data_IF_608450198062
#
_entry.id   IF_608450198062
#
_cell.length_a   1.000
_cell.length_b   1.000
_cell.length_c   1.000
_cell.angle_alpha   90.00
_cell.angle_beta   90.00
_cell.angle_gamma   90.00
#
_symmetry.space_group_name_H-M   'P 1'
#
loop_
_entity.id
_entity.type
_entity.pdbx_description
1 polymer ?
#
# COMPACT_ATOMS: atom_id res chain seq x y z
N UNK A 1 -0.58 37.82 42.23
CA UNK A 1 0.93 38.04 41.60
C UNK A 1 0.76 37.18 40.34
N UNK A 2 0.60 38.13 39.70
CA UNK A 2 1.86 37.20 37.89
C UNK A 2 3.01 37.68 38.15
N UNK A 3 4.03 37.33 37.11
CA UNK A 3 3.69 37.69 35.66
C UNK A 3 3.74 36.40 34.75
N UNK A 4 3.56 36.22 33.64
CA UNK A 4 3.35 36.75 32.50
C UNK A 4 4.58 36.41 31.21
N UNK A 5 4.40 35.58 30.18
CA UNK A 5 4.76 35.87 29.20
C UNK A 5 4.80 34.65 28.37
N UNK A 6 4.00 34.48 26.87
CA UNK A 6 3.68 35.21 25.98
C UNK A 6 3.63 34.82 24.55
N UNK A 7 2.97 34.53 23.66
CA UNK A 7 2.44 34.45 22.55
C UNK A 7 3.54 33.47 21.49
N UNK A 8 3.12 32.76 20.28
CA UNK A 8 1.85 33.25 19.64
C UNK A 8 1.56 32.05 18.66
N UNK A 9 0.45 32.09 17.87
CA UNK A 9 0.02 31.60 16.88
C UNK A 9 0.55 30.33 16.01
N UNK A 10 -0.82 29.31 15.77
CA UNK A 10 -1.10 28.53 14.56
C UNK A 10 -0.46 27.80 13.42
N UNK A 11 -1.45 26.47 14.05
CA UNK A 11 -1.60 26.35 12.30
C UNK A 11 -1.91 24.66 12.82
N UNK A 12 -3.14 24.35 12.24
CA UNK A 12 -3.81 23.31 11.01
C UNK A 12 -3.10 21.51 11.13
N UNK A 13 -3.99 20.92 11.88
CA UNK A 13 -3.25 19.65 11.40
C UNK A 13 -3.58 18.71 10.11
N UNK A 14 -2.34 18.92 9.25
CA UNK A 14 -2.44 17.60 7.75
C UNK A 14 -2.74 16.18 8.51
N UNK A 15 -3.90 15.83 7.04
CA UNK A 15 -4.59 14.51 7.13
C UNK A 15 -3.82 14.16 5.66
N UNK A 16 -2.80 12.92 6.03
CA UNK A 16 -2.14 12.51 4.22
C UNK A 16 -3.14 12.15 3.15
N UNK A 17 -2.69 12.36 1.85
CA UNK A 17 -2.70 11.38 0.91
C UNK A 17 -1.83 11.47 -0.29
N UNK A 18 -1.05 9.92 0.11
CA UNK A 18 -0.13 9.14 -0.60
C UNK A 18 -0.43 9.85 -2.57
N UNK A 19 0.88 9.81 -2.96
CA UNK A 19 0.72 9.69 -4.43
C UNK A 19 2.53 9.55 -5.02
N UNK A 20 3.28 8.09 -4.78
CA UNK A 20 3.78 7.54 -6.00
C UNK A 20 5.43 8.41 -6.23
N UNK A 21 6.58 7.96 -5.46
CA UNK A 21 7.73 8.44 -6.32
C UNK A 21 7.77 7.56 -7.01
N UNK A 22 8.47 8.16 -8.38
CA UNK A 22 9.08 7.37 -9.48
C UNK A 22 10.20 7.31 -10.06
N UNK A 23 10.85 6.34 -9.15
CA UNK A 23 12.25 6.64 -9.25
C UNK A 23 13.49 7.39 -10.30
N UNK A 24 14.10 8.21 -9.89
CA UNK A 24 14.96 9.11 -10.75
C UNK A 24 15.68 8.12 -11.71
N UNK A 25 15.93 7.72 -12.96
CA UNK A 25 16.55 7.62 -13.73
C UNK A 25 17.52 8.55 -13.79
N UNK A 26 18.98 8.36 -13.24
CA UNK A 26 20.09 9.33 -13.79
C UNK A 26 20.27 9.05 -14.50
N UNK A 27 20.58 10.29 -15.29
CA UNK A 27 20.88 10.59 -16.46
C UNK A 27 21.63 11.89 -16.69
N UNK A 28 22.77 11.98 -16.47
CA UNK A 28 23.93 12.89 -16.76
C UNK A 28 23.28 14.17 -17.47
N UNK A 29 22.88 15.09 -16.63
CA UNK A 29 22.29 15.92 -17.70
C UNK A 29 23.69 16.98 -18.23
N UNK A 30 24.43 16.59 -19.48
CA UNK A 30 25.39 17.72 -20.36
C UNK A 30 24.36 19.11 -20.08
N UNK A 31 24.33 20.13 -19.56
CA UNK A 31 23.92 20.89 -19.88
C UNK A 31 24.25 21.75 -21.07
N UNK A 32 23.24 21.90 -21.81
CA UNK A 32 23.81 22.39 -23.02
C UNK A 32 23.55 23.97 -23.07
N UNK A 33 24.84 24.90 -23.07
CA UNK A 33 24.76 26.19 -22.98
C UNK A 33 23.73 26.79 -23.58
N UNK A 34 23.31 27.62 -22.70
CA UNK A 34 22.17 28.29 -23.64
C UNK A 34 22.95 29.45 -24.44
N UNK A 35 23.13 29.41 -25.51
CA UNK A 35 23.59 30.23 -26.30
C UNK A 35 22.31 31.58 -26.66
N UNK A 36 22.50 32.64 -26.25
CA UNK A 36 21.97 33.60 -26.23
C UNK A 36 21.56 33.96 -28.27
N UNK A 37 20.06 34.50 -28.49
CA UNK A 37 19.78 34.43 -29.59
C UNK A 37 20.90 35.31 -30.17
N UNK A 38 21.95 36.10 -30.06
CA UNK A 38 22.66 37.17 -30.58
C UNK A 38 23.64 36.41 -30.79
N UNK A 39 24.61 35.50 -29.45
CA UNK A 39 25.32 34.35 -30.09
C UNK A 39 25.46 33.55 -31.21
N UNK A 40 23.82 33.13 -30.99
CA UNK A 40 23.91 31.91 -32.34
C UNK A 40 24.07 32.69 -33.34
N UNK A 41 23.47 34.40 -33.96
CA UNK A 41 23.65 35.19 -34.96
C UNK A 41 24.95 35.66 -35.52
N UNK A 42 25.83 35.70 -33.63
CA UNK A 42 27.49 36.20 -34.25
C UNK A 42 27.69 34.96 -34.79
N UNK A 43 27.40 33.67 -34.24
CA UNK A 43 28.61 32.47 -34.96
C UNK A 43 27.89 31.98 -36.19
N UNK A 44 26.72 32.22 -36.37
CA UNK A 44 26.02 32.30 -38.39
C UNK A 44 27.31 33.30 -38.88
N UNK A 45 27.01 34.42 -38.52
CA UNK A 45 28.33 35.24 -39.28
C UNK A 45 29.58 35.39 -39.07
N UNK A 46 29.83 34.11 -38.56
CA UNK A 46 31.42 33.86 -38.59
C UNK A 46 31.57 32.61 -39.33
N UNK A 47 30.37 32.00 -39.59
CA UNK A 47 30.59 30.52 -40.25
C UNK A 47 30.30 31.06 -41.57
N UNK A 48 29.31 32.00 -42.21
CA UNK A 48 29.16 32.49 -43.27
C UNK A 48 30.82 33.60 -43.97
N UNK A 49 31.36 34.39 -42.75
CA UNK A 49 32.51 35.03 -43.08
C UNK A 49 34.24 33.63 -43.43
N UNK A 50 33.90 32.60 -42.74
CA UNK A 50 34.68 31.85 -42.94
C UNK A 50 34.41 30.82 -44.23
N UNK A 51 33.29 30.79 -44.56
CA UNK A 51 32.93 30.31 -45.83
C UNK A 51 33.32 30.84 -46.90
N UNK A 52 33.10 32.11 -46.60
CA UNK A 52 33.56 33.30 -47.78
C UNK A 52 35.21 33.44 -47.69
N UNK A 53 35.63 32.94 -47.02
CA UNK A 53 37.20 33.29 -46.65
C UNK A 53 37.78 32.12 -47.57
N UNK A 54 37.22 30.74 -47.21
CA UNK A 54 37.53 29.46 -47.53
C UNK A 54 37.20 29.64 -49.35
N UNK A 55 36.29 30.63 -49.68
CA UNK A 55 36.27 30.66 -51.21
C UNK A 55 37.28 31.68 -52.15
N UNK A 56 37.56 32.44 -51.34
CA UNK A 56 38.40 33.33 -51.90
C UNK A 56 40.31 32.78 -51.53
N UNK A 57 40.74 31.94 -50.85
CA UNK A 57 41.58 31.23 -50.94
C UNK A 57 41.40 30.31 -51.68
N UNK A 58 42.15 30.27 -52.62
CA UNK A 58 41.77 29.43 -54.05
C UNK A 58 43.23 28.33 -54.22
N UNK A 59 44.07 28.63 -53.96
CA UNK A 59 46.03 28.41 -53.64
C UNK A 59 46.02 26.82 -52.41
N UNK A 60 44.79 27.20 -51.83
CA UNK A 60 45.00 25.70 -50.55
C UNK A 60 45.18 24.02 -51.38
N UNK A 61 45.96 22.86 -50.46
CA UNK A 61 45.79 21.76 -51.04
C UNK A 61 44.90 21.15 -50.62
N UNK A 62 43.53 20.64 -51.71
CA UNK A 62 42.57 20.25 -51.84
C UNK A 62 42.33 19.53 -50.51
N UNK A 63 42.88 19.19 -49.91
CA UNK A 63 42.80 17.67 -48.92
C UNK A 63 42.51 19.08 -47.66
N UNK A 64 43.00 19.83 -47.76
CA UNK A 64 42.97 21.15 -46.26
C UNK A 64 41.72 21.34 -46.49
N UNK A 65 41.16 22.26 -47.71
CA UNK A 65 40.04 23.23 -48.16
C UNK A 65 38.66 21.71 -47.71
N UNK A 66 39.14 20.58 -47.67
CA UNK A 66 37.97 19.46 -47.85
C UNK A 66 38.06 19.24 -46.52
N UNK A 67 38.46 19.78 -45.54
CA UNK A 67 38.62 19.42 -43.97
C UNK A 67 37.84 20.58 -43.57
N UNK A 68 37.95 21.48 -44.12
CA UNK A 68 37.66 22.66 -43.35
C UNK A 68 36.31 22.65 -43.75
N UNK A 69 36.05 22.16 -45.21
CA UNK A 69 34.26 22.20 -45.67
C UNK A 69 33.84 21.29 -44.71
N UNK A 70 34.46 19.78 -44.70
CA UNK A 70 33.40 19.10 -43.42
C UNK A 70 33.08 19.72 -42.20
N UNK A 71 33.95 20.17 -41.44
CA UNK A 71 33.90 20.90 -40.50
C UNK A 71 33.08 22.23 -40.32
N UNK A 72 33.00 22.75 -41.55
CA UNK A 72 31.89 24.12 -41.55
C UNK A 72 30.47 23.36 -41.67
N UNK A 73 30.36 22.43 -42.38
CA UNK A 73 29.47 22.01 -43.09
C UNK A 73 28.29 20.80 -41.21
N UNK A 74 29.64 20.58 -40.77
CA UNK A 74 29.30 19.56 -39.48
C UNK A 74 28.46 21.00 -38.44
N UNK A 75 29.03 21.95 -38.66
CA UNK A 75 28.76 23.03 -37.48
C UNK A 75 27.49 23.50 -37.73
N UNK A 76 27.40 24.05 -39.52
CA UNK A 76 25.75 24.39 -39.93
C UNK A 76 25.16 23.15 -39.63
N UNK A 77 25.30 21.68 -39.15
CA UNK A 77 24.54 21.05 -39.53
C UNK A 77 23.65 20.99 -38.08
N UNK A 78 24.91 21.29 -36.61
CA UNK A 78 24.15 21.39 -35.69
C UNK A 78 23.31 22.63 -35.05
N UNK A 79 23.77 23.71 -35.76
CA UNK A 79 22.63 24.84 -35.73
C UNK A 79 21.64 24.52 -36.43
N UNK A 80 21.52 24.29 -37.80
CA UNK A 80 19.83 23.73 -37.92
C UNK A 80 19.93 22.81 -37.04
N UNK A 81 20.04 21.84 -36.59
CA UNK A 81 19.35 20.95 -35.35
C UNK A 81 18.80 21.41 -34.35
N UNK A 82 19.96 22.81 -33.61
CA UNK A 82 19.21 23.03 -32.56
C UNK A 82 18.40 24.54 -33.01
N UNK A 83 18.30 24.89 -33.75
CA UNK A 83 16.97 25.87 -34.80
C UNK A 83 15.95 25.41 -34.33
N UNK A 84 15.95 24.23 -34.95
CA UNK A 84 14.78 22.92 -35.81
C UNK A 84 14.27 22.26 -33.76
N UNK A 85 14.87 22.19 -32.94
CA UNK A 85 14.13 22.02 -31.52
C UNK A 85 14.02 23.23 -30.54
N UNK A 86 14.82 24.21 -31.01
CA UNK A 86 14.13 25.40 -30.71
C UNK A 86 12.55 25.96 -31.04
N UNK A 87 12.25 26.05 -32.48
CA UNK A 87 11.16 25.89 -33.06
C UNK A 87 10.14 25.19 -33.21
N UNK A 88 10.26 23.66 -32.50
CA UNK A 88 9.19 23.01 -32.09
C UNK A 88 8.71 23.39 -30.76
N UNK A 89 9.95 23.55 -29.51
CA UNK A 89 9.80 23.80 -28.28
C UNK A 89 8.81 24.92 -28.24
N UNK A 90 8.93 26.09 -28.88
CA UNK A 90 7.92 27.39 -29.19
C UNK A 90 6.46 27.01 -29.84
N UNK A 91 6.56 26.01 -30.73
CA UNK A 91 5.29 25.68 -31.48
C UNK A 91 4.65 25.16 -30.17
N UNK A 92 5.53 24.24 -29.11
CA UNK A 92 4.53 23.70 -28.00
C UNK A 92 4.20 24.40 -27.02
N UNK A 93 5.23 25.56 -27.05
CA UNK A 93 4.75 26.67 -26.00
C UNK A 93 3.38 27.83 -26.34
N UNK A 94 3.61 27.86 -27.77
CA UNK A 94 2.28 28.25 -28.59
C UNK A 94 0.96 27.29 -28.67
N UNK A 95 1.39 26.27 -28.48
CA UNK A 95 -0.13 25.14 -28.48
C UNK A 95 -0.55 24.99 -26.75
N UNK A 96 0.39 25.06 -25.83
CA UNK A 96 0.09 24.92 -24.88
C UNK A 96 -0.50 26.70 -24.36
N UNK A 97 -0.02 27.52 -24.32
CA UNK A 97 -0.70 28.88 -24.67
C UNK A 97 -1.61 29.12 -25.74
N UNK A 98 -2.19 28.30 -26.33
CA UNK A 98 -3.48 28.50 -27.32
C UNK A 98 -4.35 27.75 -26.54
N UNK A 99 -3.78 26.55 -26.36
CA UNK A 99 -4.73 25.61 -25.39
C UNK A 99 -5.35 26.51 -23.82
N UNK A 100 -4.70 27.22 -23.11
CA UNK A 100 -4.46 27.94 -21.97
C UNK A 100 -5.13 29.06 -22.11
N UNK A 101 -5.22 29.89 -23.28
CA UNK A 101 -5.59 31.28 -23.74
C UNK A 101 -6.90 31.48 -24.84
N UNK A 102 -6.73 30.44 -25.89
CA UNK A 102 -7.41 30.59 -26.89
C UNK A 102 -8.15 29.47 -27.28
N UNK A 103 -8.22 28.49 -26.62
CA UNK A 103 -8.63 27.09 -26.94
C UNK A 103 -9.91 26.15 -26.01
N UNK A 104 -11.08 27.18 -26.72
CA UNK A 104 -12.18 26.29 -25.79
C UNK A 104 -12.46 26.12 -24.24
N UNK A 105 -11.82 26.32 -23.65
CA UNK A 105 -12.50 26.09 -22.23
C UNK A 105 -11.14 27.02 -21.85
N UNK A 106 -11.68 28.07 -20.98
CA UNK A 106 -10.95 28.90 -20.46
C UNK A 106 -10.39 28.13 -18.66
N UNK A 107 -9.31 27.20 -18.80
CA UNK A 107 -9.27 26.39 -17.23
C UNK A 107 -8.78 26.98 -16.52
N UNK A 108 -8.52 28.33 -16.17
CA UNK A 108 -8.54 29.51 -15.58
C UNK A 108 -9.43 29.81 -14.62
N UNK A 109 -10.46 30.19 -15.40
CA UNK A 109 -11.34 31.19 -15.38
C UNK A 109 -13.11 29.77 -14.81
N UNK A 110 -12.78 28.25 -15.50
CA UNK A 110 -13.55 27.61 -14.32
C UNK A 110 -12.68 27.28 -12.88
N UNK A 111 -11.35 27.13 -12.92
CA UNK A 111 -10.68 26.83 -11.63
C UNK A 111 -11.27 27.87 -10.81
N UNK A 112 -10.94 29.26 -11.18
CA UNK A 112 -11.67 30.65 -10.65
C UNK A 112 -13.50 30.24 -10.02
N UNK A 113 -13.98 29.84 -11.54
CA UNK A 113 -15.13 29.38 -10.83
C UNK A 113 -15.34 28.59 -9.89
N UNK A 114 -14.92 27.13 -9.65
CA UNK A 114 -14.95 25.99 -8.94
C UNK A 114 -15.09 26.40 -7.16
N UNK A 115 -13.75 27.20 -7.67
CA UNK A 115 -13.28 27.79 -6.09
C UNK A 115 -14.03 29.22 -5.56
N UNK A 116 -14.72 29.81 -6.16
CA UNK A 116 -15.80 30.28 -5.92
C UNK A 116 -16.77 29.57 -5.48
N UNK A 117 -16.99 28.61 -6.20
CA UNK A 117 -18.49 27.48 -5.85
C UNK A 117 -18.01 26.72 -4.63
N UNK A 118 -16.99 26.31 -4.42
CA UNK A 118 -16.55 25.97 -3.09
C UNK A 118 -16.54 27.13 -1.55
N UNK A 119 -16.27 28.29 -2.19
CA UNK A 119 -15.83 29.28 -0.75
C UNK A 119 -17.37 29.38 -0.41
N UNK A 120 -18.06 29.46 -1.26
CA UNK A 120 -19.40 29.86 -1.67
C UNK A 120 -20.54 28.90 -0.50
N UNK A 121 -20.24 27.60 -1.18
CA UNK A 121 -20.82 25.82 -0.49
C UNK A 121 -20.36 26.26 1.34
N UNK A 122 -18.57 27.10 1.38
CA UNK A 122 -18.35 26.02 2.94
C UNK A 122 -18.58 27.10 3.71
N UNK A 123 -19.22 28.46 2.93
CA UNK A 123 -19.64 29.68 3.89
C UNK A 123 -20.96 29.12 4.46
N UNK A 124 -21.72 28.71 3.39
CA UNK A 124 -23.34 28.48 3.68
C UNK A 124 -23.29 26.88 4.67
N UNK A 125 -22.47 26.49 4.62
CA UNK A 125 -22.05 25.20 5.56
C UNK A 125 -21.38 25.76 6.80
N UNK A 126 -20.80 26.28 7.07
CA UNK A 126 -20.45 27.06 8.06
C UNK A 126 -22.08 28.14 8.78
N UNK A 127 -22.19 28.60 7.97
CA UNK A 127 -23.53 29.10 8.59
C UNK A 127 -25.37 28.04 9.34
N UNK A 128 -24.99 27.22 7.84
CA UNK A 128 -25.57 26.09 9.20
C UNK A 128 -24.96 25.16 10.22
N UNK A 129 -23.70 24.92 10.37
CA UNK A 129 -23.18 24.70 11.75
C UNK A 129 -23.57 25.38 12.89
N UNK A 130 -22.83 26.60 12.56
CA UNK A 130 -23.37 27.93 13.61
C UNK A 130 -24.58 27.76 14.01
N UNK A 131 -26.08 27.70 12.74
CA UNK A 131 -27.36 27.85 13.17
C UNK A 131 -27.62 26.47 14.29
N UNK A 132 -27.44 25.37 13.52
CA UNK A 132 -27.24 24.11 14.42
C UNK A 132 -26.74 23.94 15.77
N UNK A 133 -25.90 24.23 15.87
CA UNK A 133 -24.89 24.93 17.33
C UNK A 133 -25.58 25.46 18.48
N UNK A 134 -26.27 26.82 17.58
CA UNK A 134 -27.18 27.87 18.44
C UNK A 134 -28.69 27.38 18.82
N UNK A 135 -29.34 26.54 18.06
CA UNK A 135 -30.18 25.29 18.36
C UNK A 135 -29.85 24.58 19.97
N UNK A 136 -28.74 23.69 19.37
CA UNK A 136 -28.16 22.39 20.05
C UNK A 136 -28.09 23.15 21.75
N UNK A 137 -27.52 24.49 21.59
CA UNK A 137 -27.57 25.19 22.78
C UNK A 137 -28.71 25.69 22.99
N UNK A 138 -29.55 26.50 22.59
CA UNK A 138 -30.86 26.48 23.33
C UNK A 138 -31.95 25.63 23.41
N UNK A 139 -31.59 24.26 23.18
CA UNK A 139 -32.41 23.17 23.37
C UNK A 139 -31.67 22.50 25.11
N UNK A 140 -30.63 22.83 24.94
CA UNK A 140 -29.93 22.33 26.27
C UNK A 140 -29.96 23.52 27.28
N UNK A 141 -30.09 24.58 27.26
CA UNK A 141 -30.68 26.19 27.97
C UNK A 141 -32.15 25.39 28.30
N UNK A 142 -33.02 25.31 27.25
CA UNK A 142 -34.46 25.04 28.06
C UNK A 142 -34.49 23.45 28.40
N UNK A 143 -34.15 23.16 27.89
CA UNK A 143 -33.84 21.28 29.28
C UNK A 143 -33.74 21.77 30.74
N UNK A 144 -32.12 22.55 30.71
CA UNK A 144 -31.74 23.30 31.86
C UNK A 144 -33.04 24.08 32.70
N UNK A 145 -33.48 24.78 32.16
CA UNK A 145 -34.87 25.86 32.12
C UNK A 145 -35.84 24.35 32.70
N UNK A 146 -36.57 23.51 31.58
CA UNK A 146 -37.41 22.76 32.67
C UNK A 146 -37.02 21.75 33.76
N UNK A 147 -35.83 21.04 33.79
CA UNK A 147 -35.25 21.06 34.83
C UNK A 147 -35.15 21.80 35.98
N UNK A 148 -34.87 23.09 36.41
CA UNK A 148 -34.85 24.17 37.28
C UNK A 148 -36.58 24.44 37.96
N UNK A 149 -37.08 24.92 36.81
CA UNK A 149 -38.80 24.93 36.94
C UNK A 149 -39.58 23.87 37.49
N UNK A 150 -38.52 22.23 37.21
CA UNK A 150 -39.24 21.39 37.97
C UNK A 150 -38.92 21.31 39.08
N UNK A 151 -37.78 21.54 39.89
CA UNK A 151 -37.65 21.63 40.92
C UNK A 151 -38.06 22.59 41.83
N UNK A 152 -38.72 23.70 41.50
CA UNK A 152 -39.36 24.50 41.90
C UNK A 152 -40.78 23.07 42.15
N UNK A 153 -40.98 22.92 43.20
CA UNK A 153 -42.40 21.71 43.18
C UNK A 153 -42.77 22.87 44.43
N UNK A 154 -44.01 22.67 44.33
CA UNK A 154 -45.41 23.63 44.96
C UNK A 154 -45.75 22.96 46.12
N UNK A 155 -45.36 21.61 46.69
CA UNK A 155 -45.46 20.68 47.60
C UNK A 155 -43.86 19.72 47.52
N UNK A 156 -44.31 19.32 48.73
CA UNK A 156 -43.58 18.09 49.44
C UNK A 156 -43.41 16.32 48.20
N UNK A 157 -45.03 16.36 47.78
CA UNK A 157 -45.27 15.43 47.45
C UNK A 157 -44.98 15.44 45.88
N UNK A 158 -44.88 16.68 45.34
CA UNK A 158 -43.99 16.42 43.80
C UNK A 158 -42.85 16.60 43.79
N UNK A 159 -41.86 16.74 45.03
CA UNK A 159 -40.70 16.94 44.71
C UNK A 159 -40.16 15.06 45.03
N UNK A 160 -41.26 14.33 45.76
CA UNK A 160 -40.95 13.12 46.04
C UNK A 160 -41.09 12.34 44.88
N UNK A 161 -42.07 12.70 44.09
CA UNK A 161 -42.66 12.36 42.45
C UNK A 161 -41.31 12.19 41.13
N UNK A 162 -41.45 13.62 41.29
CA UNK A 162 -39.82 14.21 40.84
C UNK A 162 -38.51 13.60 40.58
N UNK A 163 -38.24 13.60 42.28
CA UNK A 163 -36.87 12.62 42.25
C UNK A 163 -37.29 10.96 42.13
N UNK A 164 -38.11 10.43 42.14
CA UNK A 164 -38.16 9.23 41.54
C UNK A 164 -38.42 9.31 40.37
N UNK A 165 -38.83 10.59 39.65
CA UNK A 165 -38.39 10.25 37.67
C UNK A 165 -36.94 10.44 37.12
N UNK A 166 -36.29 11.23 38.12
CA UNK A 166 -35.11 11.90 37.78
C UNK A 166 -34.37 10.00 38.76
N UNK A 167 -34.16 9.62 39.45
CA UNK A 167 -33.83 8.09 39.85
C UNK A 167 -33.92 7.60 38.65
N UNK A 168 -35.27 6.93 38.09
CA UNK A 168 -35.82 6.44 36.97
C UNK A 168 -34.89 6.63 35.69
N UNK A 169 -34.65 7.75 35.44
CA UNK A 169 -34.19 8.42 34.20
C UNK A 169 -32.18 7.93 34.28
N UNK A 170 -32.13 8.30 35.65
CA UNK A 170 -30.41 8.20 35.81
C UNK A 170 -30.52 6.30 35.79
N UNK A 171 -31.39 5.59 36.48
CA UNK A 171 -31.17 3.95 36.69
C UNK A 171 -31.12 3.53 35.11
N UNK A 172 -31.70 3.89 33.93
CA UNK A 172 -32.12 3.94 32.73
C UNK A 172 -30.20 4.31 31.93
N UNK A 173 -30.06 5.73 32.18
CA UNK A 173 -28.91 6.00 31.78
C UNK A 173 -27.68 5.22 32.39
N UNK A 174 -27.53 4.55 33.45
CA UNK A 174 -26.67 3.86 34.52
C UNK A 174 -26.44 2.32 33.45
N UNK A 175 -27.70 1.64 33.43
CA UNK A 175 -28.08 0.38 32.48
C UNK A 175 -27.54 0.77 31.11
N UNK A 176 -27.41 1.96 30.70
CA UNK A 176 -27.13 2.00 29.23
C UNK A 176 -25.74 2.06 28.94
N UNK A 177 -25.08 3.11 30.06
CA UNK A 177 -23.91 3.14 29.64
C UNK A 177 -22.91 1.58 30.48
N UNK A 178 -23.52 1.05 31.04
CA UNK A 178 -23.09 -0.44 31.47
C UNK A 178 -22.93 -1.30 30.77
N UNK A 179 -23.93 -1.37 29.71
CA UNK A 179 -24.50 -2.13 28.28
C UNK A 179 -23.03 -1.86 27.28
N UNK A 180 -23.03 -0.62 27.16
CA UNK A 180 -21.98 0.20 25.95
C UNK A 180 -20.33 -0.37 26.83
N UNK A 181 -20.42 -0.22 28.23
CA UNK A 181 -18.97 -0.93 29.09
C UNK A 181 -19.02 -2.08 28.65
N UNK A 182 -19.91 -2.74 28.83
CA UNK A 182 -19.86 -4.76 28.68
C UNK A 182 -19.38 -4.96 26.99
N UNK A 183 -20.53 -4.26 25.78
CA UNK A 183 -20.11 -4.08 24.68
C UNK A 183 -18.63 -3.79 24.09
N UNK A 184 -17.89 -2.78 25.04
CA UNK A 184 -16.59 -2.73 24.37
C UNK A 184 -15.94 -3.36 25.41
N UNK A 185 -16.10 -4.05 26.04
CA UNK A 185 -15.33 -5.05 26.80
C UNK A 185 -15.38 -6.33 25.55
N UNK A 186 -16.30 -6.99 25.26
CA UNK A 186 -16.35 -8.00 24.76
C UNK A 186 -15.77 -7.66 23.38
N UNK A 187 -15.34 -6.80 23.09
CA UNK A 187 -15.05 -6.09 21.09
C UNK A 187 -13.58 -6.47 21.67
N UNK A 188 -13.15 -5.93 22.84
CA UNK A 188 -11.71 -5.76 23.02
C UNK A 188 -11.25 -7.03 23.23
N UNK A 189 -11.84 -8.32 24.10
CA UNK A 189 -11.44 -9.44 24.70
C UNK A 189 -11.56 -9.87 23.16
N UNK A 190 -12.47 -9.97 21.87
CA UNK A 190 -12.80 -10.54 20.65
C UNK A 190 -11.73 -10.27 20.03
N UNK A 191 -11.24 -8.86 19.73
CA UNK A 191 -9.96 -8.11 18.91
C UNK A 191 -8.73 -8.66 19.65
N UNK A 192 -8.13 -9.37 21.35
CA UNK A 192 -7.27 -9.77 21.89
C UNK A 192 -7.09 -11.20 21.56
N UNK A 193 -8.41 -12.10 21.16
CA UNK A 193 -8.75 -13.51 21.17
C UNK A 193 -7.56 -13.40 19.41
N UNK A 194 -7.84 -12.87 18.46
CA UNK A 194 -7.92 -12.53 17.49
C UNK A 194 -6.30 -12.40 17.09
N UNK A 195 -5.58 -11.57 18.03
CA UNK A 195 -4.68 -11.16 17.94
C UNK A 195 -3.85 -11.99 18.38
N UNK A 196 -4.30 -12.92 19.12
CA UNK A 196 -3.25 -14.05 20.14
C UNK A 196 -3.18 -15.09 19.22
N UNK A 197 -4.49 -15.33 18.66
CA UNK A 197 -4.41 -16.33 17.21
C UNK A 197 -3.65 -16.31 15.94
N UNK A 198 -3.75 -15.05 15.50
CA UNK A 198 -2.41 -15.04 14.65
C UNK A 198 -1.06 -15.08 15.36
N UNK A 199 -0.61 -14.81 16.26
CA UNK A 199 0.41 -15.20 16.82
C UNK A 199 0.77 -16.06 16.77
N UNK A 200 -0.36 -17.18 17.42
CA UNK A 200 -0.50 -18.75 17.58
C UNK A 200 0.15 -19.16 15.54
N UNK A 201 -0.64 -18.64 15.14
CA UNK A 201 -0.55 -19.03 13.19
C UNK A 201 0.61 -18.81 12.82
N UNK A 202 1.21 -17.39 13.08
CA UNK A 202 2.62 -17.06 12.64
C UNK A 202 3.61 -17.74 13.41
N UNK A 203 3.60 -18.50 14.80
CA UNK A 203 4.35 -19.10 15.36
C UNK A 203 4.62 -20.71 14.50
N UNK A 204 3.42 -21.05 14.29
CA UNK A 204 3.48 -22.46 13.89
C UNK A 204 4.04 -22.21 12.15
N UNK A 205 3.61 -21.28 11.41
CA UNK A 205 4.80 -21.01 10.10
C UNK A 205 5.73 -21.01 10.46
N UNK A 206 6.53 -19.51 11.20
CA UNK A 206 7.84 -19.81 11.45
C UNK A 206 8.40 -21.41 11.68
N UNK A 207 8.09 -22.12 12.60
CA UNK A 207 8.37 -23.73 13.21
C UNK A 207 8.44 -24.27 12.18
N UNK A 208 7.52 -24.26 11.39
CA UNK A 208 7.35 -25.12 10.02
C UNK A 208 8.45 -24.49 9.04
N UNK A 209 8.70 -23.00 8.81
CA UNK A 209 9.78 -22.66 7.81
C UNK A 209 11.34 -23.21 8.64
N UNK A 210 11.23 -22.87 9.79
CA UNK A 210 12.45 -23.05 10.38
C UNK A 210 12.91 -24.74 10.33
N UNK A 211 11.81 -25.47 10.53
CA UNK A 211 11.97 -27.01 10.50
C UNK A 211 12.50 -27.35 8.66
N UNK A 212 11.89 -26.66 7.96
CA UNK A 212 12.23 -26.69 6.28
C UNK A 212 13.30 -26.40 6.26
N UNK A 213 14.28 -25.50 6.36
CA UNK A 213 15.35 -24.79 6.66
C UNK A 213 16.15 -25.63 6.83
N UNK A 214 16.31 -26.50 8.24
CA UNK A 214 17.23 -27.22 9.08
C UNK A 214 16.52 -28.46 8.52
N UNK A 215 16.09 -29.31 7.56
CA UNK A 215 15.85 -30.32 7.08
C UNK A 215 16.60 -30.09 5.47
N UNK A 216 17.09 -29.27 5.12
CA UNK A 216 17.15 -29.03 3.38
C UNK A 216 18.05 -28.26 3.55
N UNK A 217 18.85 -27.43 4.02
CA UNK A 217 19.96 -26.40 3.84
C UNK A 217 20.75 -26.60 5.04
N UNK A 218 21.57 -27.37 4.70
CA UNK A 218 23.10 -27.25 5.61
C UNK A 218 23.21 -26.08 6.26
N UNK A 219 23.44 -26.30 7.97
CA UNK A 219 23.98 -24.87 8.68
C UNK A 219 25.23 -23.76 8.07
N UNK A 220 26.07 -24.29 7.20
CA UNK A 220 27.36 -23.43 6.59
C UNK A 220 26.62 -22.55 5.70
N UNK A 221 25.75 -23.27 4.75
CA UNK A 221 25.29 -22.35 3.68
C UNK A 221 23.99 -21.32 4.72
N UNK A 222 23.18 -21.66 5.04
CA UNK A 222 22.70 -21.01 6.40
C UNK A 222 23.15 -19.77 6.99
N UNK A 223 24.54 -19.85 7.47
CA UNK A 223 24.97 -18.61 7.93
C UNK A 223 25.79 -17.58 6.63
N UNK A 224 26.32 -18.65 5.28
CA UNK A 224 26.19 -17.31 4.25
C UNK A 224 25.27 -16.54 3.59
N UNK A 225 24.57 -17.53 3.42
CA UNK A 225 22.65 -16.64 3.51
C UNK A 225 22.72 -15.63 4.28
N UNK A 226 22.71 -15.63 5.75
CA UNK A 226 22.25 -14.42 6.26
C UNK A 226 23.44 -13.51 6.80
N UNK A 227 24.06 -13.97 6.02
CA UNK A 227 25.57 -12.82 6.29
C UNK A 227 25.16 -11.71 4.82
N UNK A 228 24.26 -12.15 4.12
CA UNK A 228 24.16 -11.83 2.33
C UNK A 228 23.16 -10.70 1.98
N UNK A 229 21.68 -11.53 3.00
CA UNK A 229 21.03 -11.20 2.81
C UNK A 229 20.95 -9.35 3.73
N UNK A 230 20.26 -8.38 2.97
CA UNK A 230 19.88 -7.24 3.15
C UNK A 230 18.63 -7.28 3.06
N UNK A 231 17.75 -6.35 4.11
CA UNK A 231 16.21 -5.39 3.81
C UNK A 231 16.33 -4.02 2.72
N UNK A 232 15.56 -4.49 1.73
CA UNK A 232 15.44 -2.88 0.99
C UNK A 232 13.77 -2.42 1.46
N UNK A 233 14.21 -1.35 1.70
CA UNK A 233 12.97 -0.33 2.57
C UNK A 233 12.45 0.24 1.73
N UNK A 234 13.08 0.63 0.48
CA UNK A 234 12.27 1.16 -0.35
C UNK A 234 11.58 -0.17 -1.73
N UNK A 235 11.74 -1.08 -1.36
CA UNK A 235 10.65 -2.08 -1.86
C UNK A 235 9.66 -2.88 -0.97
N UNK A 236 10.57 -2.68 0.33
CA UNK A 236 9.76 -3.59 1.23
C UNK A 236 9.82 -5.42 1.00
N UNK A 237 11.31 -5.35 0.78
CA UNK A 237 11.37 -6.94 0.63
C UNK A 237 12.90 -7.37 1.08
N UNK A 238 12.94 -8.90 1.30
CA UNK A 238 14.53 -9.08 1.85
C UNK A 238 15.02 -9.42 0.66
N UNK A 239 16.55 -8.34 -0.03
CA UNK A 239 17.47 -8.81 -1.35
C UNK A 239 18.82 -9.79 -0.49
N UNK A 240 19.12 -10.89 -1.44
CA UNK A 240 20.08 -11.53 -1.26
C UNK A 240 20.74 -10.80 -2.30
N UNK A 241 22.53 -10.92 -1.80
CA UNK A 241 23.75 -10.31 -2.81
C UNK A 241 23.88 -11.15 -3.68
N UNK A 242 24.44 -11.21 -4.71
CA UNK A 242 24.83 -12.42 -5.71
C UNK A 242 23.98 -13.09 -6.26
N UNK A 243 22.31 -13.02 -5.84
CA UNK A 243 21.49 -13.88 -6.53
C UNK A 243 22.02 -14.89 -7.97
N UNK A 244 21.93 -13.97 -8.86
CA UNK A 244 22.81 -14.34 -10.17
C UNK A 244 23.28 -15.50 -10.52
N UNK A 245 24.51 -15.85 -9.15
CA UNK A 245 25.62 -16.94 -9.15
C UNK A 245 24.49 -17.42 -8.21
N UNK A 246 24.01 -18.01 -8.18
CA UNK A 246 23.01 -19.13 -7.41
C UNK A 246 22.28 -19.97 -8.24
N UNK A 247 22.92 -21.15 -7.90
CA UNK A 247 22.36 -22.76 -8.71
C UNK A 247 21.32 -22.46 -9.53
N UNK A 248 20.38 -22.25 -8.96
CA UNK A 248 19.39 -22.04 -9.76
C UNK A 248 18.75 -20.71 -10.96
N UNK A 249 19.51 -19.63 -10.60
CA UNK A 249 19.47 -18.58 -11.59
C UNK A 249 20.11 -18.79 -12.68
N UNK A 250 21.43 -20.03 -12.25
CA UNK A 250 22.84 -20.01 -13.29
C UNK A 250 22.15 -21.36 -14.35
N UNK A 251 20.73 -22.24 -14.32
CA UNK A 251 20.29 -22.86 -15.09
C UNK A 251 19.41 -22.60 -15.80
N UNK A 252 19.56 -22.77 -17.08
CA UNK A 252 18.91 -22.47 -18.26
C UNK A 252 17.86 -23.23 -18.12
N UNK A 253 16.59 -22.27 -18.46
CA UNK A 253 15.30 -22.93 -18.50
C UNK A 253 15.28 -24.16 -19.43
N UNK A 254 15.15 -25.06 -18.86
CA UNK A 254 14.70 -26.49 -19.79
C UNK A 254 13.40 -26.10 -21.14
N UNK A 255 13.44 -26.22 -22.10
CA UNK A 255 12.27 -25.66 -22.96
C UNK A 255 11.24 -26.75 -22.53
N UNK A 256 9.88 -25.90 -21.96
CA UNK A 256 8.49 -26.76 -21.51
C UNK A 256 8.52 -27.76 -22.65
N UNK A 257 8.15 -28.86 -22.36
CA UNK A 257 8.14 -30.12 -23.00
C UNK A 257 6.60 -30.01 -22.62
N UNK A 258 5.52 -30.19 -23.65
CA UNK A 258 3.76 -29.69 -23.34
C UNK A 258 3.72 -31.17 -22.67
N UNK A 259 2.51 -30.53 -21.41
CA UNK A 259 2.48 -31.86 -20.69
C UNK A 259 1.82 -32.92 -21.48
N UNK A 260 2.19 -34.14 -21.11
CA UNK A 260 1.34 -35.41 -21.55
C UNK A 260 -0.06 -35.41 -21.17
N UNK A 261 -0.81 -35.64 -21.40
CA UNK A 261 -2.05 -35.66 -20.96
C UNK A 261 -2.09 -36.74 -19.52
N UNK A 262 -2.73 -36.48 -18.47
CA UNK A 262 -2.26 -37.21 -17.55
C UNK A 262 -3.59 -37.78 -16.99
N UNK A 263 -3.24 -39.23 -17.66
CA UNK A 263 -4.65 -40.57 -17.20
C UNK A 263 -5.42 -40.49 -15.91
N UNK A 264 -6.44 -39.82 -15.28
CA UNK A 264 -8.17 -40.02 -14.74
C UNK A 264 -8.68 -41.44 -14.20
N UNK A 265 -8.21 -42.48 -15.45
CA UNK A 265 -8.60 -43.28 -15.19
C UNK A 265 -9.11 -43.98 -13.82
N UNK A 266 -7.78 -43.73 -12.69
CA UNK A 266 -8.16 -43.98 -11.34
C UNK A 266 -9.17 -43.18 -10.39
N UNK A 267 -9.93 -42.38 -10.74
CA UNK A 267 -10.43 -41.70 -9.96
C UNK A 267 -11.60 -41.86 -10.16
N UNK A 268 -12.29 -41.88 -11.26
CA UNK A 268 -13.47 -42.42 -11.35
C UNK A 268 -13.82 -43.65 -11.07
N UNK A 269 -14.19 -43.76 -9.49
CA UNK A 269 -14.70 -45.12 -9.69
C UNK A 269 -16.09 -45.19 -10.41
N UNK A 270 -16.66 -45.51 -11.35
CA UNK A 270 -17.88 -45.38 -12.32
C UNK A 270 -18.91 -46.36 -11.17
N UNK A 271 -19.76 -45.66 -10.48
CA UNK A 271 -21.34 -46.81 -10.08
C UNK A 271 -21.71 -47.34 -10.89
N UNK A 272 -21.59 -48.71 -11.93
CA UNK A 272 -22.34 -49.53 -12.24
C UNK A 272 -22.64 -50.58 -11.54
N UNK A 273 -23.82 -50.52 -11.48
CA UNK A 273 -24.31 -51.49 -10.32
C UNK A 273 -23.81 -53.01 -10.19
N UNK A 274 -24.08 -53.57 -8.86
CA UNK A 274 -23.60 -54.83 -8.21
C UNK A 274 -24.24 -55.86 -9.44
N UNK A 275 -23.97 -56.51 -10.36
CA UNK A 275 -24.25 -57.55 -11.21
C UNK A 275 -23.16 -58.49 -11.55
N UNK A 276 -22.42 -59.27 -11.00
CA UNK A 276 -21.31 -60.89 -11.25
C UNK A 276 -20.51 -60.69 -11.39
N UNK A 277 -19.54 -61.01 -9.94
CA UNK A 277 -19.52 -62.76 -9.79
C UNK A 277 -17.94 -62.44 -10.86
N UNK A 278 -17.04 -63.00 -10.30
CA UNK A 278 -16.19 -64.31 -10.08
C UNK A 278 -14.71 -64.05 -11.31
N UNK A 279 -13.63 -63.37 -11.06
CA UNK A 279 -12.73 -63.90 -11.44
C UNK A 279 -11.43 -63.81 -10.45
N UNK A 280 -11.07 -65.30 -9.60
CA UNK A 280 -9.81 -65.44 -8.86
C UNK A 280 -8.74 -64.79 -9.62
N UNK A 281 -7.38 -64.44 -9.58
CA UNK A 281 -6.43 -64.71 -10.40
C UNK A 281 -5.36 -65.17 -8.97
N UNK A 282 -4.44 -66.04 -9.10
CA UNK A 282 -3.99 -66.82 -8.21
C UNK A 282 -2.42 -66.49 -8.53
N UNK A 283 -1.99 -66.33 -7.50
CA UNK A 283 -0.02 -66.31 -7.05
C UNK A 283 0.77 -65.35 -8.44
N UNK A 284 2.12 -64.81 -7.84
CA UNK A 284 2.82 -65.40 -7.74
C UNK A 284 3.58 -64.91 -5.53
N UNK A 285 3.98 -66.06 -4.75
CA UNK A 285 4.71 -66.10 -3.66
C UNK A 285 6.23 -65.75 -3.82
N UNK A 286 6.70 -65.17 -3.07
CA UNK A 286 8.42 -65.71 -2.64
C UNK A 286 8.26 -64.94 -1.00
N UNK A 287 8.42 -65.50 -0.01
CA UNK A 287 8.79 -65.31 1.53
C UNK A 287 9.61 -66.73 1.60
N UNK A 288 10.93 -66.58 2.51
CA UNK A 288 11.39 -67.64 3.67
C UNK A 288 12.23 -66.75 3.97
N UNK A 289 13.20 -66.95 5.55
CA UNK A 289 12.20 -67.02 6.49
C UNK A 289 12.83 -66.30 7.62
N UNK A 290 11.88 -66.28 8.70
CA UNK A 290 12.67 -65.99 10.34
C UNK A 290 13.72 -65.77 10.89
N UNK A 291 13.65 -65.31 12.08
CA UNK A 291 14.01 -65.98 13.54
C UNK A 291 13.14 -65.04 14.62
N UNK A 292 12.79 -65.42 15.64
CA UNK A 292 11.70 -64.37 16.54
C UNK A 292 12.49 -65.00 17.76
N UNK A 293 11.78 -64.23 18.91
CA UNK A 293 12.14 -64.45 20.57
C UNK A 293 11.18 -63.48 20.90
N UNK A 294 10.31 -64.61 21.99
CA UNK A 294 9.05 -64.11 22.81
C UNK A 294 9.66 -63.97 24.05
N UNK A 295 8.88 -62.67 24.58
CA UNK A 295 8.19 -62.94 26.17
C UNK A 295 7.62 -61.78 26.54
N UNK A 296 6.13 -61.40 26.76
CA UNK A 296 5.35 -61.44 27.64
C UNK A 296 5.83 -61.13 29.26
N UNK A 297 5.13 -60.04 29.79
CA UNK A 297 3.43 -60.02 29.97
C UNK A 297 3.31 -58.79 30.55
N UNK A 298 1.71 -57.69 31.14
CA UNK A 298 0.86 -58.92 31.37
C UNK A 298 0.28 -57.74 32.26
N UNK A 299 -1.52 -56.82 31.95
CA UNK A 299 -2.45 -56.59 32.54
C UNK A 299 -1.92 -54.96 33.11
N UNK A 300 -3.41 -54.56 33.57
CA UNK A 300 -4.62 -54.68 33.68
C UNK A 300 -5.35 -53.54 34.45
N UNK A 301 -6.69 -53.43 34.23
CA UNK A 301 -7.63 -52.58 34.90
C UNK A 301 -7.37 -51.46 34.47
N UNK A 302 -8.70 -50.47 34.01
CA UNK A 302 -9.87 -50.34 34.41
C UNK A 302 -10.31 -49.31 35.62
N UNK A 303 -10.69 -48.27 35.76
CA UNK A 303 -11.72 -47.82 36.28
C UNK A 303 -12.44 -46.11 36.04
N UNK A 304 -13.50 -46.12 35.07
CA UNK A 304 -14.35 -44.88 35.41
C UNK A 304 -14.49 -44.37 36.57
N UNK A 305 -14.76 -43.47 36.93
CA UNK A 305 -15.54 -42.83 38.27
C UNK A 305 -16.23 -41.27 37.65
N UNK A 306 -17.46 -41.46 36.86
CA UNK A 306 -18.18 -40.45 37.28
C UNK A 306 -19.03 -40.17 38.79
N UNK A 307 -19.11 -39.22 39.37
CA UNK A 307 -19.28 -38.93 40.90
C UNK A 307 -20.17 -37.99 40.29
N UNK A 308 -21.82 -37.68 40.55
CA UNK A 308 -23.03 -36.87 40.43
C UNK A 308 -23.04 -36.22 42.33
N UNK A 309 -23.21 -35.30 42.41
CA UNK A 309 -23.77 -34.93 43.58
C UNK A 309 -24.95 -34.13 43.20
N UNK A 310 -25.95 -34.25 43.93
CA UNK A 310 -27.36 -33.68 44.27
C UNK A 310 -27.78 -32.21 44.59
N UNK A 311 -28.47 -31.55 43.63
CA UNK A 311 -29.75 -31.38 44.23
C UNK A 311 -29.38 -30.64 45.69
N UNK A 312 -29.91 -28.95 45.52
CA UNK A 312 -30.73 -28.58 46.78
C UNK A 312 -31.70 -27.64 45.52
N UNK A 313 -33.37 -27.45 46.35
CA UNK A 313 -33.61 -26.45 45.67
C UNK A 313 -34.02 -25.63 47.30
N UNK A 314 -34.39 -24.41 46.96
CA UNK A 314 -35.59 -23.63 47.44
C UNK A 314 -34.78 -22.12 46.88
#
# INVERSE_FOLDING_TARGET
MGPSAGVDSGDDSGGEVDDHQKRAAQGTKKERPKISKQKMAEIQRMIEADKRRLEEQKDMAVEERNKIQTHLEHKEAELRKAKEAQSNLMRRMEALQSRIIVGGENLLEKAEAQEKLLEQSAVELERQQRRAEQLHQKLKEKEEERINIEEKYNSLQEEAAGKRRKLRKLGTMYLQAKAELDDVRSEHVREMEGLLENIRQLGRELALYTMLIDHFIPKPYQELIEQNVQWNEDIGEWQLRCVAYTGNNMRKPEKEHPPSPVDLSNIYLSYRGDEDKMTVSMKQSKHKPQSATKFRGDSGGSRYTKSAIRKHAR
#
